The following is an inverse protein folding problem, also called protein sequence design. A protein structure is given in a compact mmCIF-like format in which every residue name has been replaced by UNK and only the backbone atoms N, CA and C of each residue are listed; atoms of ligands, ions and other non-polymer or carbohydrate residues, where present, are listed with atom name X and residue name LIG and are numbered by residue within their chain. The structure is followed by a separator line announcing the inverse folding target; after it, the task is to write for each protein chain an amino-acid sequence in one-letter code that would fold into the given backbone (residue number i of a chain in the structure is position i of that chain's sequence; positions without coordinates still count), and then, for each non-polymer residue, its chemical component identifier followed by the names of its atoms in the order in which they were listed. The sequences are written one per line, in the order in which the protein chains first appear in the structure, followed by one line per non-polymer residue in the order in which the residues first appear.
data_IF_375290846708
#
_entry.id   IF_375290846708
#
_cell.length_a   1.000
_cell.length_b   1.000
_cell.length_c   1.000
_cell.angle_alpha   90.00
_cell.angle_beta   90.00
_cell.angle_gamma   90.00
#
_symmetry.space_group_name_H-M   'P 1'
#
loop_
_entity.id
_entity.type
_entity.pdbx_description
1 polymer ?
#
# COMPACT_ATOMS: atom_id res chain seq x y z
N UNK A 1 -3.91 -15.20 -22.35
CA UNK A 1 -3.44 -15.63 -21.43
C UNK A 1 -2.10 -16.18 -22.48
N UNK A 2 -0.59 -15.60 -22.43
CA UNK A 2 -0.03 -16.24 -23.30
C UNK A 2 0.65 -17.36 -22.41
N UNK A 3 1.08 -18.83 -22.88
CA UNK A 3 1.74 -20.16 -22.21
C UNK A 3 2.58 -20.08 -23.20
N UNK A 4 4.02 -20.16 -23.23
CA UNK A 4 5.36 -19.93 -23.44
C UNK A 4 6.41 -21.73 -22.85
N UNK A 5 6.04 -22.63 -24.51
CA UNK A 5 6.76 -24.07 -24.24
C UNK A 5 8.34 -24.04 -23.70
N UNK A 6 8.38 -24.95 -23.23
CA UNK A 6 9.96 -25.42 -23.51
C UNK A 6 10.42 -25.01 -24.55
N UNK A 7 10.16 -24.80 -25.51
CA UNK A 7 10.54 -24.51 -26.65
C UNK A 7 10.41 -23.41 -27.46
N UNK A 8 10.33 -22.13 -26.53
CA UNK A 8 9.94 -20.75 -27.21
C UNK A 8 9.18 -20.63 -27.87
N UNK A 9 8.15 -21.71 -28.11
CA UNK A 9 7.10 -21.08 -29.19
C UNK A 9 5.24 -20.77 -27.97
N UNK A 10 5.12 -19.27 -28.88
CA UNK A 10 4.12 -18.49 -27.70
C UNK A 10 2.92 -19.66 -28.53
N UNK A 11 1.96 -20.07 -27.44
CA UNK A 11 0.41 -20.70 -27.64
C UNK A 11 -0.35 -20.00 -26.94
N UNK A 12 -1.43 -19.44 -27.89
CA UNK A 12 -2.49 -18.57 -28.02
C UNK A 12 -3.75 -19.41 -27.00
N UNK A 13 -4.51 -19.28 -26.10
CA UNK A 13 -5.03 -20.50 -25.71
C UNK A 13 -6.86 -19.57 -25.02
N UNK A 14 -7.94 -19.65 -25.86
CA UNK A 14 -9.30 -19.36 -25.54
C UNK A 14 -10.02 -20.01 -24.17
N UNK A 15 -9.52 -21.57 -23.97
CA UNK A 15 -10.64 -21.95 -23.24
C UNK A 15 -9.84 -22.54 -21.82
N UNK A 16 -10.64 -22.99 -20.88
CA UNK A 16 -9.95 -23.42 -19.44
C UNK A 16 -9.92 -25.30 -19.68
N UNK A 17 -9.99 -25.87 -21.44
CA UNK A 17 -9.83 -27.29 -20.77
C UNK A 17 -8.15 -27.57 -21.01
N UNK A 18 -7.03 -27.04 -21.38
CA UNK A 18 -6.36 -27.04 -21.25
C UNK A 18 -5.50 -27.13 -20.00
N UNK A 19 -5.76 -26.50 -18.98
CA UNK A 19 -5.14 -26.26 -17.43
C UNK A 19 -5.03 -28.01 -17.23
N UNK A 20 -5.97 -28.55 -17.17
CA UNK A 20 -6.10 -30.43 -16.93
C UNK A 20 -5.57 -30.96 -17.43
N UNK A 21 -4.77 -31.05 -18.71
CA UNK A 21 -4.19 -31.59 -19.47
C UNK A 21 -2.69 -31.45 -18.90
N UNK A 22 -2.27 -30.09 -18.41
CA UNK A 22 -0.74 -30.01 -18.71
C UNK A 22 -0.90 -30.10 -17.06
N UNK A 23 -1.42 -30.32 -16.11
CA UNK A 23 -1.26 -31.32 -14.52
C UNK A 23 -0.64 -32.64 -14.70
N UNK A 24 -0.84 -33.32 -15.36
CA UNK A 24 -0.36 -34.73 -15.36
C UNK A 24 1.13 -34.81 -16.26
N UNK A 25 1.61 -33.91 -16.35
CA UNK A 25 2.86 -33.79 -17.06
C UNK A 25 3.82 -32.90 -16.01
N UNK A 26 4.47 -32.87 -15.03
CA UNK A 26 5.40 -32.28 -14.19
C UNK A 26 6.48 -30.89 -14.29
N UNK A 27 5.74 -30.52 -15.39
CA UNK A 27 6.19 -28.96 -16.13
C UNK A 27 6.05 -27.81 -15.47
N UNK A 28 6.13 -27.40 -14.53
CA UNK A 28 5.83 -26.25 -14.18
C UNK A 28 5.84 -24.83 -14.83
N UNK A 29 4.93 -24.76 -15.68
CA UNK A 29 4.35 -24.15 -16.88
C UNK A 29 4.27 -22.52 -16.25
N UNK A 30 5.12 -21.74 -16.22
CA UNK A 30 5.28 -19.92 -15.63
C UNK A 30 3.80 -19.77 -16.46
N UNK A 31 2.83 -19.07 -15.79
CA UNK A 31 1.72 -18.85 -16.39
C UNK A 31 2.37 -17.10 -16.13
N UNK A 32 2.48 -16.36 -16.85
CA UNK A 32 3.25 -14.86 -16.31
C UNK A 32 1.82 -13.98 -16.76
N UNK A 33 1.10 -13.02 -16.01
CA UNK A 33 -0.40 -12.38 -16.36
C UNK A 33 -0.15 -11.53 -17.38
N UNK A 34 -0.50 -11.57 -18.39
CA UNK A 34 -0.80 -10.65 -19.78
C UNK A 34 -1.11 -9.07 -19.20
N UNK A 35 -0.17 -8.27 -19.29
CA UNK A 35 -0.27 -7.28 -18.63
C UNK A 35 -0.42 -6.10 -19.35
N UNK A 36 -2.22 -6.05 -19.63
CA UNK A 36 -2.69 -4.88 -20.46
C UNK A 36 -3.46 -3.48 -20.57
N UNK A 37 -2.76 -2.19 -20.39
CA UNK A 37 -3.39 -1.29 -20.11
C UNK A 37 -5.29 -1.57 -20.77
N UNK A 38 -6.09 -1.13 -19.80
CA UNK A 38 -7.72 -0.83 -20.03
C UNK A 38 -8.12 0.33 -20.70
N UNK A 39 -7.48 1.39 -19.84
CA UNK A 39 -7.80 2.46 -20.20
C UNK A 39 -6.67 3.62 -20.22
N UNK A 40 -6.74 4.92 -20.28
CA UNK A 40 -5.91 6.36 -20.74
C UNK A 40 -5.63 6.94 -19.35
N UNK A 41 -6.27 6.21 -18.13
CA UNK A 41 -6.23 7.10 -17.26
C UNK A 41 -5.94 5.69 -15.90
N UNK A 42 -4.76 6.32 -15.28
CA UNK A 42 -4.87 5.76 -14.12
C UNK A 42 -4.98 6.26 -12.62
N UNK A 43 -5.49 5.92 -11.42
CA UNK A 43 -5.11 6.46 -10.68
C UNK A 43 -4.49 5.55 -9.41
N UNK A 44 -3.27 5.97 -9.17
CA UNK A 44 -2.27 5.40 -8.03
C UNK A 44 -3.00 6.10 -6.43
N UNK A 45 -3.07 5.18 -5.79
CA UNK A 45 -3.60 5.18 -4.41
C UNK A 45 -2.68 4.82 -3.33
N UNK A 46 -1.95 5.68 -2.54
CA UNK A 46 -1.95 5.77 -0.95
C UNK A 46 -2.65 5.89 0.39
N UNK A 47 -1.94 5.82 1.60
CA UNK A 47 -2.67 5.46 2.54
C UNK A 47 -3.12 7.30 3.41
N UNK A 48 -2.98 7.85 2.72
CA UNK A 48 -3.12 9.23 3.37
C UNK A 48 -5.07 9.68 3.18
N UNK A 49 -5.05 9.39 4.53
CA UNK A 49 -7.03 9.53 4.53
C UNK A 49 -7.83 10.86 4.18
N UNK A 50 -6.66 12.06 3.67
CA UNK A 50 -6.84 13.28 3.42
C UNK A 50 -7.98 12.80 1.79
N UNK A 51 -7.31 12.06 1.01
CA UNK A 51 -7.58 11.87 0.00
C UNK A 51 -7.90 10.22 -0.89
N UNK A 52 -7.64 9.24 0.14
CA UNK A 52 -7.60 8.25 0.03
C UNK A 52 -9.35 7.74 -0.48
N UNK A 53 -10.41 8.44 0.36
CA UNK A 53 -11.90 8.23 0.03
C UNK A 53 -12.37 8.57 -1.39
N UNK A 54 -11.49 9.71 -2.04
CA UNK A 54 -11.67 10.47 -2.65
C UNK A 54 -11.31 9.84 -4.00
N UNK A 55 -10.58 8.73 -4.43
CA UNK A 55 -9.98 8.10 -5.55
C UNK A 55 -11.42 7.49 -6.51
N UNK A 56 -11.22 7.16 -7.45
CA UNK A 56 -11.88 6.97 -8.33
C UNK A 56 -12.26 5.48 -8.25
N UNK A 57 -12.62 5.32 -7.35
CA UNK A 57 -13.21 3.57 -7.30
C UNK A 57 -14.01 3.33 -7.83
N UNK A 58 -15.25 4.23 -7.94
CA UNK A 58 -16.03 3.25 -8.77
C UNK A 58 -16.49 3.71 -10.13
N UNK A 59 -15.75 5.00 -10.73
CA UNK A 59 -15.05 5.48 -12.29
C UNK A 59 -14.27 4.49 -12.89
N UNK A 60 -14.92 3.27 -13.84
CA UNK A 60 -14.17 2.62 -14.48
C UNK A 60 -13.90 3.06 -16.02
N UNK A 61 -13.20 4.55 -16.11
CA UNK A 61 -12.57 4.91 -16.85
C UNK A 61 -11.52 5.09 -16.56
N UNK A 62 -10.92 4.78 -14.96
CA UNK A 62 -9.50 4.88 -14.63
C UNK A 62 -9.51 3.50 -14.37
N UNK A 63 -7.92 2.66 -14.19
CA UNK A 63 -7.17 1.82 -13.85
C UNK A 63 -6.92 2.62 -12.25
N UNK A 64 -6.92 1.23 -11.53
CA UNK A 64 -6.73 1.66 -10.21
C UNK A 64 -5.40 0.72 -9.47
N UNK A 65 -4.25 1.82 -9.39
CA UNK A 65 -3.07 1.19 -9.05
C UNK A 65 -2.55 1.74 -7.24
N UNK A 66 -2.41 0.54 -6.44
CA UNK A 66 -2.63 0.29 -4.86
C UNK A 66 -1.09 -0.23 -4.55
N UNK A 67 -0.50 -0.31 -3.28
CA UNK A 67 0.28 -0.43 -2.65
C UNK A 67 0.30 -0.82 -1.73
N UNK A 68 0.98 -1.93 -1.27
CA UNK A 68 1.65 -2.69 0.31
C UNK A 68 0.33 -3.64 0.67
N UNK A 69 0.03 -2.76 2.01
CA UNK A 69 -1.20 -3.46 2.91
C UNK A 69 -2.38 -2.06 2.77
N UNK A 70 -2.57 -1.72 1.83
CA UNK A 70 -3.75 -0.51 1.99
C UNK A 70 -4.93 -1.36 1.87
N UNK A 71 -5.50 -2.49 1.93
CA UNK A 71 -6.64 -3.07 1.96
C UNK A 71 -7.11 -3.35 2.91
N UNK A 72 -5.57 -3.33 3.99
CA UNK A 72 -6.02 -3.79 5.51
C UNK A 72 -6.81 -1.62 6.17
N UNK A 73 -6.49 -0.98 5.30
CA UNK A 73 -7.89 0.82 5.93
C UNK A 73 -9.19 0.65 5.04
N UNK A 74 -9.98 -0.55 4.70
CA UNK A 74 -11.72 -0.95 4.10
C UNK A 74 -11.59 -0.28 3.22
N UNK A 75 -10.94 0.13 2.61
CA UNK A 75 -11.73 1.29 1.66
C UNK A 75 -11.45 0.62 0.33
N UNK A 76 -10.64 0.09 -0.08
CA UNK A 76 -10.36 -0.35 -1.48
C UNK A 76 -11.40 -1.53 -1.79
N UNK A 77 -12.23 -0.69 -2.71
CA UNK A 77 -13.16 -1.78 -3.32
C UNK A 77 -12.95 -1.64 -4.56
N UNK A 78 -11.88 -1.60 -4.95
CA UNK A 78 -11.22 -2.67 -6.55
C UNK A 78 -9.42 -1.92 -6.63
N UNK A 79 -9.44 -2.54 -7.53
CA UNK A 79 -7.86 -2.65 -8.22
C UNK A 79 -7.78 -3.29 -9.49
N UNK A 80 -6.45 -2.95 -10.25
CA UNK A 80 -6.02 -3.38 -11.20
C UNK A 80 -4.83 -3.50 -11.53
N UNK A 81 -4.07 -3.10 -10.77
CA UNK A 81 -2.46 -3.53 -10.64
C UNK A 81 -2.32 -3.31 -8.88
N UNK A 82 -1.26 -4.05 -8.55
CA UNK A 82 -0.86 -3.50 -7.08
C UNK A 82 0.79 -3.70 -7.03
N UNK A 83 1.61 -2.82 -6.32
CA UNK A 83 2.87 -3.07 -6.19
C UNK A 83 3.33 -3.63 -4.45
N UNK A 84 4.35 -4.04 -4.44
CA UNK A 84 4.70 -4.32 -3.60
C UNK A 84 6.46 -4.29 -3.43
N UNK A 85 6.65 -3.36 -3.50
CA UNK A 85 7.97 -3.23 -3.24
C UNK A 85 9.37 -2.56 -2.40
N UNK A 86 9.23 -3.74 -1.28
CA UNK A 86 9.96 -3.17 0.29
C UNK A 86 10.04 -4.70 0.11
N UNK A 87 11.55 -4.60 0.40
CA UNK A 87 12.32 -6.00 0.35
C UNK A 87 11.45 -6.81 1.80
N UNK A 88 10.87 -6.53 2.69
CA UNK A 88 10.68 -7.10 3.86
C UNK A 88 9.07 -7.62 4.02
N UNK A 89 8.22 -7.36 3.07
CA UNK A 89 6.84 -7.32 2.80
C UNK A 89 6.06 -8.29 3.31
N UNK A 90 7.18 -9.87 3.74
CA UNK A 90 7.02 -10.80 3.98
C UNK A 90 6.88 -10.68 5.98
N UNK A 91 7.25 -9.66 5.93
CA UNK A 91 7.46 -9.47 7.85
C UNK A 91 6.32 -8.67 8.09
N UNK A 92 4.84 -8.19 7.32
CA UNK A 92 4.09 -7.22 7.77
C UNK A 92 3.39 -7.52 8.72
N UNK A 93 3.15 -7.55 9.56
CA UNK A 93 2.17 -8.02 10.59
C UNK A 93 0.51 -8.06 10.41
N UNK A 94 -0.12 -9.32 10.75
CA UNK A 94 -1.23 -9.85 10.13
C UNK A 94 -2.03 -8.58 10.26
N UNK A 95 -3.01 -8.29 9.44
CA UNK A 95 -4.23 -7.60 9.88
C UNK A 95 -5.50 -8.57 10.13
N UNK A 96 -6.52 -7.52 10.84
CA UNK A 96 -7.95 -7.99 10.93
C UNK A 96 -8.87 -7.68 9.88
N UNK A 97 -9.73 -8.50 8.95
CA UNK A 97 -10.57 -8.21 8.20
C UNK A 97 -11.80 -7.38 8.30
N UNK A 98 -11.62 -6.74 7.91
CA UNK A 98 -12.38 -4.83 8.18
C UNK A 98 -13.09 -4.37 7.63
N UNK A 99 -13.48 -5.16 6.53
CA UNK A 99 -14.40 -4.85 5.09
C UNK A 99 -15.34 -4.11 5.60
N UNK A 100 -15.98 -2.70 5.38
CA UNK A 100 -17.05 -1.66 5.63
C UNK A 100 -17.90 -2.38 5.34
N UNK A 101 -19.38 -2.21 5.82
CA UNK A 101 -20.31 -2.50 5.29
C UNK A 101 -20.87 -1.75 4.09
N UNK A 102 -20.67 -0.32 3.80
CA UNK A 102 -20.66 0.79 3.95
C UNK A 102 -20.48 0.58 1.83
N UNK A 103 -20.83 -0.38 1.65
CA UNK A 103 -20.49 -0.61 0.06
C UNK A 103 -19.39 -0.70 -0.68
N UNK A 104 -18.04 -0.42 0.08
CA UNK A 104 -17.48 -1.24 -0.70
C UNK A 104 -16.75 -2.64 -1.08
N UNK A 105 -17.58 -3.44 -2.08
CA UNK A 105 -17.21 -4.60 -2.73
C UNK A 105 -15.96 -4.26 -3.20
N UNK A 106 -14.96 -5.04 -2.73
CA UNK A 106 -13.85 -5.13 -3.32
C UNK A 106 -14.43 -6.56 -4.58
N UNK A 107 -14.00 -5.51 -5.92
CA UNK A 107 -14.72 -6.55 -6.77
C UNK A 107 -13.69 -7.93 -6.96
N UNK A 108 -14.94 -8.67 -6.85
CA UNK A 108 -14.11 -10.48 -6.73
C UNK A 108 -14.27 -11.26 -4.97
N UNK A 109 -14.82 -10.34 -4.57
CA UNK A 109 -15.05 -10.49 -2.97
C UNK A 109 -16.22 -10.21 -2.30
N UNK A 110 -17.79 -10.81 -2.63
CA UNK A 110 -18.79 -10.39 -2.09
C UNK A 110 -18.65 -10.94 -0.48
N UNK A 111 -17.78 -11.99 -0.35
CA UNK A 111 -17.80 -11.95 1.25
C UNK A 111 -18.13 -10.75 2.31
N UNK A 112 -18.60 -11.27 3.16
CA UNK A 112 -19.32 -10.13 4.50
C UNK A 112 -17.82 -10.07 5.25
N UNK A 113 -17.50 -9.18 5.86
CA UNK A 113 -16.28 -8.65 6.70
C UNK A 113 -16.45 -9.49 8.16
N UNK A 114 -15.21 -10.48 8.76
CA UNK A 114 -15.28 -11.85 9.25
C UNK A 114 -14.55 -11.57 10.10
N UNK A 115 -13.50 -10.20 10.23
CA UNK A 115 -12.85 -9.85 11.62
C UNK A 115 -11.90 -11.15 11.19
N UNK A 116 -11.74 -11.99 10.87
CA UNK A 116 -10.89 -12.85 10.45
C UNK A 116 -9.33 -12.10 10.89
N UNK A 117 -8.26 -12.47 11.37
CA UNK A 117 -6.91 -12.41 11.22
C UNK A 117 -6.47 -13.07 9.54
N UNK A 118 -5.93 -12.09 8.91
CA UNK A 118 -5.23 -12.35 7.48
C UNK A 118 -3.67 -11.66 7.80
N UNK A 119 -2.58 -13.15 6.96
CA UNK A 119 -0.96 -12.57 6.65
C UNK A 119 -1.53 -12.55 5.69
N UNK A 120 -0.50 -11.28 5.89
CA UNK A 120 -0.09 -10.54 4.37
C UNK A 120 0.16 -11.32 3.17
N UNK A 121 1.26 -12.12 3.30
CA UNK A 121 1.46 -13.22 1.81
C UNK A 121 0.38 -14.14 1.91
N UNK A 122 -0.44 -14.55 2.51
CA UNK A 122 -1.77 -15.10 1.57
C UNK A 122 -2.65 -14.31 1.66
N UNK A 123 -2.76 -13.00 1.55
CA UNK A 123 -3.61 -12.26 0.76
C UNK A 123 -3.41 -11.64 -0.50
N UNK A 124 -1.69 -12.05 -0.58
CA UNK A 124 -0.66 -11.72 -1.68
C UNK A 124 -1.13 -13.07 -2.92
N UNK A 125 -0.82 -14.53 -2.01
CA UNK A 125 -0.89 -15.69 -2.69
C UNK A 125 -2.73 -16.17 -3.12
N UNK A 126 -3.58 -15.68 -2.68
CA UNK A 126 -5.20 -15.43 -2.73
C UNK A 126 -5.31 -14.40 -3.94
N UNK A 127 -4.72 -13.61 -4.61
CA UNK A 127 -5.29 -12.83 -6.01
C UNK A 127 -5.09 -13.80 -7.29
N UNK A 128 -6.37 -12.71 -7.77
CA UNK A 128 -6.32 -13.26 -9.26
C UNK A 128 -5.01 -13.04 -10.18
N UNK A 129 -5.10 -13.84 -11.42
CA UNK A 129 -3.91 -13.86 -12.00
C UNK A 129 -3.99 -12.71 -13.36
N UNK A 130 -5.31 -12.26 -13.37
CA UNK A 130 -5.41 -11.25 -14.45
C UNK A 130 -5.04 -9.55 -14.05
N UNK A 131 -4.76 -9.74 -12.45
CA UNK A 131 -4.25 -8.63 -11.65
C UNK A 131 -2.90 -8.83 -11.26
N UNK A 132 -2.07 -8.01 -11.88
CA UNK A 132 -0.30 -8.26 -11.40
C UNK A 132 -0.10 -7.54 -10.69
N UNK A 133 0.86 -8.01 -9.75
CA UNK A 133 1.61 -7.89 -8.03
C UNK A 133 3.15 -7.60 -8.75
N UNK A 134 3.23 -6.24 -8.95
CA UNK A 134 4.51 -6.04 -8.83
C UNK A 134 5.40 -5.90 -7.63
N UNK A 135 6.37 -6.56 -7.87
CA UNK A 135 7.62 -6.69 -6.54
C UNK A 135 8.97 -6.29 -7.62
N UNK A 136 10.21 -6.41 -6.63
CA UNK A 136 11.40 -5.78 -6.86
C UNK A 136 12.19 -7.10 -7.45
N UNK A 137 11.90 -8.65 -7.27
CA UNK A 137 12.47 -9.74 -7.27
C UNK A 137 11.22 -10.28 -8.21
N UNK A 138 11.57 -11.95 -8.20
CA UNK A 138 11.00 -12.68 -8.66
C UNK A 138 10.49 -13.63 -7.54
N UNK A 139 8.76 -13.71 -7.53
CA UNK A 139 8.16 -14.06 -6.04
C UNK A 139 7.79 -15.67 -6.74
N UNK A 140 8.01 -16.87 -7.15
CA UNK A 140 7.68 -17.38 -7.84
C UNK A 140 6.43 -18.50 -6.87
N UNK A 141 6.44 -18.01 -5.52
CA UNK A 141 5.10 -18.47 -4.33
C UNK A 141 3.73 -17.71 -4.64
N UNK A 142 4.06 -16.41 -5.53
CA UNK A 142 3.10 -15.85 -5.36
C UNK A 142 2.39 -15.38 -7.25
N UNK A 143 1.47 -16.26 -7.44
CA UNK A 143 0.85 -16.38 -9.11
C UNK A 143 0.60 -15.59 -9.23
N UNK A 144 0.02 -14.42 -8.88
CA UNK A 144 -0.15 -12.99 -10.01
C UNK A 144 1.17 -12.16 -9.87
N UNK A 145 2.28 -12.26 -8.79
CA UNK A 145 3.14 -11.79 -9.18
C UNK A 145 4.05 -11.71 -10.49
N UNK A 146 4.76 -10.74 -10.09
CA UNK A 146 5.41 -9.94 -11.79
C UNK A 146 6.68 -8.93 -11.42
N UNK A 147 7.83 -9.27 -11.77
CA UNK A 147 8.87 -8.49 -11.52
C UNK A 147 8.41 -7.07 -12.17
N UNK A 148 9.04 -6.21 -11.53
CA UNK A 148 8.81 -4.19 -11.67
C UNK A 148 9.81 -4.45 -13.22
N UNK A 149 9.80 -4.28 -14.24
CA UNK A 149 10.36 -3.83 -15.00
C UNK A 149 11.22 -2.63 -15.00
N UNK A 150 12.49 -2.69 -14.42
CA UNK A 150 13.14 -1.84 -13.74
C UNK A 150 14.18 -1.21 -14.82
N UNK A 151 14.75 -2.28 -15.70
CA UNK A 151 16.01 -2.70 -16.70
C UNK A 151 15.26 -1.26 -17.63
N UNK A 152 13.74 -1.61 -18.19
CA UNK A 152 13.04 -0.56 -19.38
C UNK A 152 12.62 0.46 -19.05
N UNK A 153 11.87 0.92 -17.47
CA UNK A 153 11.87 1.92 -17.30
C UNK A 153 13.23 3.05 -16.75
N UNK A 154 14.32 2.47 -16.58
CA UNK A 154 15.77 2.85 -16.80
C UNK A 154 16.11 3.36 -18.32
N UNK A 155 15.86 2.49 -18.95
CA UNK A 155 16.42 2.64 -20.31
C UNK A 155 15.45 3.60 -21.17
N UNK A 156 13.57 3.34 -20.86
CA UNK A 156 13.08 4.42 -20.96
C UNK A 156 12.86 5.90 -20.35
N UNK A 157 14.15 5.74 -19.21
CA UNK A 157 14.36 7.15 -18.79
C UNK A 157 15.21 7.99 -19.45
N UNK A 158 16.59 6.94 -19.57
CA UNK A 158 17.89 7.11 -20.47
C UNK A 158 17.56 8.43 -21.86
N UNK A 159 16.74 7.54 -22.24
CA UNK A 159 15.91 8.06 -24.01
C UNK A 159 15.33 9.18 -23.29
N UNK A 160 14.73 9.16 -22.79
CA UNK A 160 14.01 10.82 -22.88
C UNK A 160 14.91 11.87 -22.17
N UNK A 161 15.57 11.29 -21.37
CA UNK A 161 16.60 12.78 -21.20
C UNK A 161 16.41 12.89 -19.35
N UNK A 162 15.61 11.81 -18.72
CA UNK A 162 14.84 12.10 -17.20
C UNK A 162 15.65 11.63 -16.42
N UNK A 163 16.20 11.84 -15.38
CA UNK A 163 16.61 11.76 -14.23
C UNK A 163 16.36 10.29 -13.29
N UNK A 164 16.49 9.42 -12.87
CA UNK A 164 15.78 8.17 -12.13
C UNK A 164 15.92 8.23 -10.75
N UNK A 165 15.44 9.28 -10.23
CA UNK A 165 15.31 9.75 -8.98
C UNK A 165 14.33 9.47 -8.26
N UNK A 166 14.53 7.68 -7.36
CA UNK A 166 13.06 6.67 -7.39
C UNK A 166 13.94 6.67 -5.72
N UNK A 167 13.23 7.38 -4.65
CA UNK A 167 13.15 7.14 -3.49
C UNK A 167 11.76 6.48 -2.47
N UNK A 168 10.62 6.29 -3.46
CA UNK A 168 9.64 4.97 -2.88
C UNK A 168 8.43 5.00 -4.14
N UNK A 169 7.60 4.12 -3.80
CA UNK A 169 6.82 3.14 -4.15
C UNK A 169 5.96 3.72 -5.47
N UNK A 170 5.29 4.78 -4.71
CA UNK A 170 4.53 5.86 -5.59
C UNK A 170 6.10 6.70 -6.78
N UNK A 171 6.89 7.09 -6.66
CA UNK A 171 7.59 7.58 -7.98
C UNK A 171 7.86 6.34 -8.76
N UNK A 172 8.11 5.29 -8.23
CA UNK A 172 8.02 4.07 -9.26
C UNK A 172 6.92 3.87 -10.44
N UNK A 173 5.45 4.04 -9.24
CA UNK A 173 4.51 3.78 -10.04
C UNK A 173 4.40 4.91 -10.93
N UNK A 174 4.65 6.35 -11.09
CA UNK A 174 4.64 6.93 -11.77
C UNK A 174 5.19 7.03 -13.03
N UNK A 175 6.17 6.50 -13.03
CA UNK A 175 7.40 6.38 -14.13
C UNK A 175 6.97 4.80 -15.03
N UNK A 176 6.63 3.89 -14.30
CA UNK A 176 5.91 2.90 -14.66
C UNK A 176 4.52 3.25 -15.34
N UNK A 177 3.55 3.82 -15.31
CA UNK A 177 2.67 4.47 -16.15
C UNK A 177 2.70 5.71 -16.92
N UNK A 178 4.13 6.29 -17.05
CA UNK A 178 4.41 7.00 -18.15
C UNK A 178 4.94 6.12 -19.13
N UNK A 179 5.68 5.49 -18.90
CA UNK A 179 6.63 4.30 -19.74
C UNK A 179 5.80 3.59 -20.87
N UNK A 180 4.10 3.11 -19.91
CA UNK A 180 2.75 2.64 -20.37
C UNK A 180 2.29 3.16 -21.04
N UNK A 181 2.44 4.86 -21.44
CA UNK A 181 1.67 5.33 -22.23
C UNK A 181 0.25 6.29 -21.30
N UNK A 182 0.42 5.90 -20.54
CA UNK A 182 -1.23 6.51 -20.09
C UNK A 182 -1.42 8.48 -20.36
N UNK A 183 -2.28 8.80 -20.67
CA UNK A 183 -2.63 10.06 -20.89
C UNK A 183 -2.99 10.84 -19.70
N UNK A 184 -3.29 10.55 -18.88
CA UNK A 184 -3.82 11.01 -17.42
C UNK A 184 -3.44 10.10 -16.36
N UNK A 185 -2.67 10.67 -15.30
CA UNK A 185 -2.37 9.90 -13.91
C UNK A 185 -2.90 11.07 -12.83
N UNK A 186 -3.41 10.57 -12.00
CA UNK A 186 -4.18 10.90 -10.65
C UNK A 186 -3.39 10.37 -9.34
N UNK A 187 -2.99 11.25 -8.40
CA UNK A 187 -2.86 10.60 -7.19
C UNK A 187 -3.19 10.72 -5.94
N UNK A 188 -3.85 10.14 -5.24
CA UNK A 188 -4.80 9.82 -4.08
C UNK A 188 -4.21 8.87 -2.68
N UNK A 189 -4.58 9.55 -2.14
CA UNK A 189 -3.68 9.09 -0.55
C UNK A 189 -2.52 9.33 -0.59
N UNK A 190 -2.03 9.84 -1.03
CA UNK A 190 -0.36 10.74 -1.06
C UNK A 190 0.17 12.29 -0.58
N UNK A 191 0.21 11.97 1.08
CA UNK A 191 0.40 14.11 1.30
C UNK A 191 1.99 14.05 1.62
N UNK A 192 2.53 12.86 2.10
CA UNK A 192 3.95 13.02 2.28
C UNK A 192 3.85 14.07 3.26
N UNK A 193 3.27 14.90 4.23
CA UNK A 193 3.32 16.23 4.76
C UNK A 193 4.26 16.42 6.20
N UNK A 194 4.34 14.81 6.86
CA UNK A 194 4.72 14.95 8.15
C UNK A 194 5.49 13.54 8.42
N UNK A 195 6.67 13.68 8.80
CA UNK A 195 7.37 12.46 9.07
C UNK A 195 9.17 12.58 8.93
N UNK A 196 10.18 12.60 9.09
CA UNK A 196 11.41 12.12 8.53
C UNK A 196 11.62 11.16 7.40
N UNK A 197 10.62 10.24 7.26
CA UNK A 197 10.98 9.41 6.36
C UNK A 197 10.53 10.33 4.90
N UNK A 198 9.69 10.62 5.06
CA UNK A 198 8.56 11.65 4.00
C UNK A 198 9.41 12.99 3.55
N UNK A 199 10.08 13.40 4.24
CA UNK A 199 10.95 14.03 3.67
C UNK A 199 12.12 13.83 2.68
N UNK A 200 12.61 12.60 2.77
CA UNK A 200 13.50 11.89 1.63
C UNK A 200 12.63 11.49 0.43
N UNK A 201 11.27 11.17 1.03
CA UNK A 201 10.51 10.70 -0.32
C UNK A 201 9.89 11.60 -0.60
N UNK A 202 9.32 12.32 -0.43
CA UNK A 202 8.22 13.65 -0.98
C UNK A 202 8.49 14.28 -2.52
N UNK A 203 10.38 14.77 -2.30
CA UNK A 203 10.96 15.31 -3.40
C UNK A 203 10.73 14.38 -4.12
N UNK A 204 11.38 13.05 -4.74
CA UNK A 204 11.23 12.18 -5.75
C UNK A 204 9.59 12.18 -6.41
N UNK A 205 8.60 12.23 -5.51
CA UNK A 205 7.20 11.82 -5.78
C UNK A 205 6.94 13.07 -6.85
N UNK A 206 7.15 14.45 -5.76
CA UNK A 206 6.86 15.85 -6.76
C UNK A 206 7.91 15.99 -8.43
N UNK A 207 9.20 15.76 -8.14
CA UNK A 207 9.74 15.19 -9.20
C UNK A 207 9.13 14.58 -10.33
N UNK A 208 8.73 13.26 -9.83
CA UNK A 208 7.85 12.38 -10.96
C UNK A 208 6.55 13.01 -11.45
N UNK A 209 5.71 13.90 -10.66
CA UNK A 209 4.80 14.26 -10.99
C UNK A 209 4.59 15.87 -11.94
N UNK A 210 6.07 16.74 -11.55
CA UNK A 210 6.99 17.39 -12.80
C UNK A 210 6.48 16.90 -13.90
N UNK A 211 7.85 15.55 -14.28
CA UNK A 211 8.26 14.95 -15.72
C UNK A 211 6.28 14.61 -16.12
N UNK A 212 5.90 13.74 -15.00
CA UNK A 212 4.46 13.63 -15.52
C UNK A 212 3.14 14.80 -16.52
N UNK A 213 3.31 16.06 -15.90
CA UNK A 213 3.03 16.93 -16.73
C UNK A 213 3.65 17.15 -18.29
N UNK A 214 4.58 16.60 -18.51
CA UNK A 214 4.73 16.43 -19.73
C UNK A 214 4.33 15.68 -20.51
N UNK A 215 4.06 14.62 -20.34
CA UNK A 215 3.77 13.40 -20.88
C UNK A 215 1.69 13.51 -20.90
N UNK A 216 1.19 13.71 -19.46
CA UNK A 216 0.32 13.67 -19.39
C UNK A 216 -0.01 14.43 -18.41
N UNK A 217 -2.03 14.57 -18.35
CA UNK A 217 -2.68 15.11 -17.33
C UNK A 217 -2.67 14.76 -16.19
N UNK A 218 -1.95 15.66 -14.88
CA UNK A 218 -2.12 15.31 -13.83
C UNK A 218 -2.69 15.43 -13.02
N UNK A 219 -3.69 15.13 -12.16
CA UNK A 219 -4.78 14.93 -11.48
C UNK A 219 -4.30 15.02 -9.83
N UNK A 220 -4.46 15.97 -9.62
CA UNK A 220 -4.32 15.84 -8.13
C UNK A 220 -5.81 16.19 -6.66
N UNK A 221 -6.33 15.84 -6.16
CA UNK A 221 -7.67 15.90 -5.05
C UNK A 221 -6.64 17.04 -4.93
N UNK A 222 -7.81 18.60 -4.01
CA UNK A 222 -7.29 19.74 -3.35
C UNK A 222 -7.16 18.98 -1.74
N UNK A 223 -7.34 18.02 -1.23
CA UNK A 223 -7.15 17.77 -0.37
C UNK A 223 -5.52 17.09 0.48
N UNK A 224 -4.36 16.41 -1.32
CA UNK A 224 -3.83 16.43 -0.93
C UNK A 224 -2.79 17.37 -1.13
N UNK A 225 -1.61 17.14 -0.17
CA UNK A 225 -0.46 18.24 0.04
C UNK A 225 0.85 18.41 -0.87
N UNK A 226 0.74 17.82 -1.78
CA UNK A 226 1.34 17.86 -3.11
C UNK A 226 1.66 18.77 -3.57
N UNK A 227 2.49 19.06 -3.96
CA UNK A 227 2.96 20.68 -4.88
C UNK A 227 2.37 21.41 -4.45
N UNK A 228 1.77 21.84 -3.03
CA UNK A 228 1.46 22.97 -2.24
C UNK A 228 2.56 23.30 -1.75
N UNK A 229 3.46 24.25 -1.62
CA UNK A 229 4.47 24.73 -1.35
C UNK A 229 3.50 26.51 -1.32
N UNK A 230 4.06 27.36 0.03
CA UNK A 230 4.02 28.79 -0.04
C UNK A 230 4.81 29.61 -0.84
N UNK A 231 4.28 30.16 -1.78
CA UNK A 231 5.56 31.46 -2.71
C UNK A 231 6.40 32.22 -1.81
N UNK A 232 7.34 31.53 -1.64
CA UNK A 232 8.58 31.90 -0.88
C UNK A 232 8.77 34.15 -0.81
N UNK A 233 8.53 34.29 0.11
CA UNK A 233 8.33 36.13 0.19
C UNK A 233 7.35 36.60 0.02
N UNK A 234 6.23 35.79 -0.57
CA UNK A 234 4.77 36.21 -1.03
C UNK A 234 3.79 36.08 -0.12
N UNK A 235 3.79 34.68 0.83
CA UNK A 235 2.56 34.38 1.83
C UNK A 235 3.29 33.89 2.81
N UNK A 236 2.23 34.71 3.99
CA UNK A 236 2.68 35.08 5.02
C UNK A 236 2.86 33.51 6.32
N UNK A 237 3.88 33.13 7.09
CA UNK A 237 3.43 31.87 7.41
C UNK A 237 2.26 31.41 8.48
N UNK A 238 1.00 32.70 8.35
CA UNK A 238 0.16 32.11 9.66
C UNK A 238 -0.95 31.34 9.32
N UNK A 239 -0.74 30.52 7.82
CA UNK A 239 -1.47 28.65 7.89
C UNK A 239 -0.89 27.84 7.84
N UNK A 240 0.34 27.85 7.83
CA UNK A 240 0.76 26.51 8.30
C UNK A 240 1.19 26.51 9.45
N UNK A 241 1.50 27.86 10.34
CA UNK A 241 1.39 27.56 11.72
C UNK A 241 0.08 27.04 12.53
N UNK A 242 -0.75 27.78 11.86
CA UNK A 242 -1.96 27.34 12.25
C UNK A 242 -2.61 25.82 12.08
N UNK A 243 -2.20 24.74 10.80
CA UNK A 243 -2.11 23.73 10.90
C UNK A 243 -0.77 23.32 11.44
N UNK A 244 -0.33 23.63 11.73
CA UNK A 244 1.03 23.17 12.64
C UNK A 244 0.53 23.26 14.53
N UNK A 245 -0.13 24.12 14.56
CA UNK A 245 -0.76 24.53 16.12
C UNK A 245 -2.08 23.22 16.64
N UNK A 246 -2.79 22.98 15.39
CA UNK A 246 -4.19 22.00 15.34
C UNK A 246 -3.30 20.53 15.62
N UNK A 247 -2.39 20.22 14.69
CA UNK A 247 -1.33 18.71 14.85
C UNK A 247 -1.24 19.04 16.61
N UNK A 248 -0.24 19.64 16.73
CA UNK A 248 0.59 20.23 17.86
C UNK A 248 -0.45 19.36 19.23
N UNK A 249 -1.59 20.51 18.86
CA UNK A 249 -3.06 19.98 20.32
C UNK A 249 -3.25 18.48 20.57
N UNK A 250 -3.51 17.67 19.08
CA UNK A 250 -3.88 16.78 18.55
C UNK A 250 -2.84 15.57 19.50
N UNK A 251 -1.59 15.59 19.22
CA UNK A 251 -0.17 14.99 19.51
C UNK A 251 -0.61 15.15 21.16
N UNK A 252 -0.63 16.38 21.79
CA UNK A 252 -0.82 16.09 22.96
C UNK A 252 -1.92 15.75 23.68
N UNK A 253 -3.04 15.57 23.22
CA UNK A 253 -4.07 15.14 23.53
C UNK A 253 -3.87 13.87 23.32
N UNK A 254 -3.19 12.77 22.48
CA UNK A 254 -3.15 11.45 22.72
C UNK A 254 -2.07 11.41 23.68
N UNK A 255 -0.70 12.15 23.83
CA UNK A 255 0.26 11.88 24.88
C UNK A 255 -0.06 11.84 26.06
N UNK A 256 -1.30 13.29 26.70
CA UNK A 256 -1.78 13.11 28.07
C UNK A 256 -2.64 11.72 28.06
N UNK A 257 -3.62 11.15 27.66
CA UNK A 257 -4.53 9.92 27.39
C UNK A 257 -3.46 8.51 27.56
N UNK A 258 -2.39 8.54 26.75
CA UNK A 258 -1.38 7.50 27.41
C UNK A 258 -0.49 7.74 28.22
N UNK A 259 -0.32 8.89 29.06
CA UNK A 259 0.41 8.85 30.04
C UNK A 259 -0.55 8.63 31.47
N UNK A 260 -1.98 9.20 31.53
CA UNK A 260 -3.03 8.43 32.08
C UNK A 260 -2.94 6.57 32.34
N UNK A 261 -3.31 6.25 30.89
CA UNK A 261 -3.30 4.68 31.19
C UNK A 261 -1.90 4.21 31.59
N UNK A 262 -0.55 4.63 31.56
CA UNK A 262 0.16 4.38 31.97
C UNK A 262 0.29 4.44 32.80
N UNK A 263 -0.08 5.45 34.11
CA UNK A 263 -0.67 5.94 35.50
C UNK A 263 -1.34 4.57 36.11
N UNK A 264 -2.53 4.39 35.42
CA UNK A 264 -3.60 3.47 35.77
C UNK A 264 -2.66 1.81 35.78
N UNK A 265 -2.13 1.97 34.85
CA UNK A 265 -1.14 0.91 34.65
C UNK A 265 -0.06 0.44 35.58
N UNK A 266 0.51 1.07 36.38
CA UNK A 266 1.25 1.48 37.21
C UNK A 266 0.49 1.35 38.48
N UNK A 267 -0.78 1.53 38.99
CA UNK A 267 -0.97 1.92 40.25
C UNK A 267 -2.08 0.49 40.12
N UNK A 268 -2.42 -0.29 39.29
CA UNK A 268 -2.75 -2.09 38.94
C UNK A 268 -1.37 -2.91 39.49
N UNK A 269 -0.56 -2.31 38.45
CA UNK A 269 0.74 -3.30 38.79
C UNK A 269 0.97 -3.16 40.49
N UNK A 270 1.28 -2.21 40.95
CA UNK A 270 1.39 -1.81 42.97
C UNK A 270 0.56 -2.51 43.11
N UNK A 271 -0.76 -2.71 43.14
CA UNK A 271 -2.17 -3.16 43.67
C UNK A 271 -1.39 -4.51 43.90
N UNK A 272 -1.24 -5.21 42.90
CA UNK A 272 -0.79 -6.84 42.71
C UNK A 272 0.44 -6.80 43.33
N UNK A 273 1.30 -6.06 43.69
CA UNK A 273 2.02 -6.29 44.23
C UNK A 273 2.08 -6.20 45.71
N UNK A 274 1.25 -5.57 45.93
CA UNK A 274 0.82 -5.65 46.97
C UNK A 274 0.17 -6.46 48.17
N UNK A 275 -0.96 -7.03 47.20
CA UNK A 275 -1.56 -8.20 48.03
C UNK A 275 -0.68 -9.42 47.49
N UNK A 276 0.61 -9.24 46.51
CA UNK A 276 1.39 -11.12 46.67
C UNK A 276 2.38 -10.89 47.45
N UNK A 277 3.08 -9.72 48.34
CA UNK A 277 3.74 -9.52 49.80
C UNK A 277 2.89 -9.86 50.64
N UNK A 278 1.31 -9.68 50.57
CA UNK A 278 0.42 -9.90 52.09
C UNK A 278 0.50 -12.00 51.75
N UNK A 279 0.43 -12.58 50.53
CA UNK A 279 0.34 -13.69 50.34
C UNK A 279 1.40 -14.05 50.99
N UNK A 280 3.09 -13.47 50.57
CA UNK A 280 3.95 -14.17 51.12
C UNK A 280 4.63 -14.29 52.37
N UNK A 281 3.52 -13.10 53.20
CA UNK A 281 4.05 -12.97 54.55
C UNK A 281 3.00 -14.15 55.04
N UNK A 282 1.63 -14.31 54.82
CA UNK A 282 1.35 -15.50 55.07
C UNK A 282 1.84 -17.12 54.96
N UNK A 283 1.96 -17.23 53.79
CA UNK A 283 3.17 -18.58 53.68
C UNK A 283 4.14 -18.26 54.17
N UNK A 284 4.80 -17.88 55.00
CA UNK A 284 6.08 -17.49 55.49
C UNK A 284 6.15 -17.22 57.15
N UNK A 285 4.84 -16.85 57.10
CA UNK A 285 4.29 -17.34 59.11
C UNK A 285 3.66 -18.20 59.66
N UNK A 286 2.82 -18.58 58.46
CA UNK A 286 2.10 -19.33 58.79
C UNK A 286 1.65 -20.71 58.06
N UNK A 287 2.47 -21.08 57.05
CA UNK A 287 2.48 -22.22 56.55
C UNK A 287 3.48 -23.26 57.04
N UNK A 288 4.24 -22.72 58.22
CA UNK A 288 5.49 -24.23 58.23
C UNK A 288 4.61 -24.44 59.87
N UNK A 289 3.40 -24.47 59.97
CA UNK A 289 2.83 -24.74 61.53
C UNK A 289 2.09 -26.05 61.19
N UNK A 290 3.23 -26.87 60.75
CA UNK A 290 2.19 -28.56 61.06
C UNK A 290 3.32 -29.21 61.15
#
# INVERSE_FOLDING_TARGET
MELTTSLGRALNIEDNCLVELLSQHEKIVHISPTIRKRTDKVAIVGFAPSSLPLAPWQDETWEIWTLNNIYSAGLVSRWDRWFELHKNFREYPPFHDVRMDAGAIVRGDSRPATGAKIEHIDWLKGQSLDRPIYFLGDEPDIPAGVKYPLKEVLAWCEKEGIAPYFSNSISYMIALALMDGYKTIGVWGVDMAAGGEYQQERPSVEYWLGVAKKYADVVLPKESELLKARLYGYESDNEFVAKAKVRYGELMGNHNRALEQAKAAMDAANYFRGAAEDCQYFITNWGNGG
#
